data_IF_046580604110
#
_entry.id   IF_046580604110
#
_cell.length_a   1.000
_cell.length_b   1.000
_cell.length_c   1.000
_cell.angle_alpha   90.00
_cell.angle_beta   90.00
_cell.angle_gamma   90.00
#
_symmetry.space_group_name_H-M   'P 1'
#
loop_
_entity.id
_entity.type
_entity.pdbx_description
1 polymer ?
#
# COMPACT_ATOMS: atom_id res chain seq x y z
N UNK A 1 -27.20 -16.44 0.46
CA UNK A 1 -26.56 -15.23 0.36
C UNK A 1 -25.58 -15.04 -0.98
N UNK A 2 -25.96 -14.49 -1.94
CA UNK A 2 -25.58 -14.14 -3.15
C UNK A 2 -24.36 -13.36 -2.89
N UNK A 3 -23.28 -13.04 -2.91
CA UNK A 3 -22.10 -12.43 -2.84
C UNK A 3 -22.16 -11.13 -4.23
N UNK A 4 -22.85 -10.49 -4.24
CA UNK A 4 -22.60 -9.03 -5.07
C UNK A 4 -21.28 -8.46 -4.66
N UNK A 5 -19.82 -8.95 -5.62
CA UNK A 5 -19.13 -7.56 -5.49
C UNK A 5 -19.27 -6.55 -6.40
N UNK A 6 -19.24 -5.62 -5.77
CA UNK A 6 -18.93 -3.99 -6.29
C UNK A 6 -17.50 -3.94 -7.77
N UNK A 7 -18.05 -4.35 -8.52
CA UNK A 7 -17.10 -4.20 -9.83
C UNK A 7 -17.86 -4.17 -11.00
N UNK A 8 -17.13 -3.51 -12.60
CA UNK A 8 -17.62 -3.80 -13.77
C UNK A 8 -17.65 -5.14 -14.67
N UNK A 9 -19.36 -5.04 -14.49
CA UNK A 9 -19.92 -6.06 -15.45
C UNK A 9 -19.50 -7.49 -15.66
N UNK A 10 -19.48 -8.54 -16.36
CA UNK A 10 -19.09 -10.22 -16.32
C UNK A 10 -17.71 -9.87 -16.71
N UNK A 11 -16.81 -10.37 -15.40
CA UNK A 11 -15.39 -10.60 -15.45
C UNK A 11 -15.00 -11.32 -17.08
N UNK A 12 -14.41 -10.36 -17.99
CA UNK A 12 -13.86 -10.70 -19.04
C UNK A 12 -12.39 -12.00 -18.53
N UNK A 13 -12.75 -12.49 -19.84
CA UNK A 13 -11.16 -13.59 -19.80
C UNK A 13 -9.91 -12.41 -19.77
N UNK A 14 -9.13 -12.69 -19.34
CA UNK A 14 -7.86 -11.95 -19.54
C UNK A 14 -6.82 -13.09 -20.11
N UNK A 15 -6.25 -13.16 -21.01
CA UNK A 15 -4.78 -14.21 -21.94
C UNK A 15 -3.85 -13.91 -20.28
N UNK A 16 -3.30 -15.21 -19.91
CA UNK A 16 -2.35 -15.55 -19.69
C UNK A 16 -0.82 -14.95 -19.52
N UNK A 17 -0.35 -14.23 -20.54
CA UNK A 17 0.39 -12.82 -20.84
C UNK A 17 0.08 -11.39 -20.03
N UNK A 18 -1.03 -10.94 -20.46
CA UNK A 18 -1.79 -9.72 -19.65
C UNK A 18 -1.89 -9.67 -18.42
N UNK A 19 -2.65 -10.91 -18.01
CA UNK A 19 -2.44 -11.03 -16.41
C UNK A 19 -0.99 -11.10 -16.10
N UNK A 20 -0.14 -11.81 -16.61
CA UNK A 20 1.70 -11.42 -15.86
C UNK A 20 1.45 -10.17 -15.66
N UNK A 21 2.09 -9.95 -16.84
CA UNK A 21 2.58 -7.92 -17.40
C UNK A 21 1.36 -7.17 -16.10
N UNK A 22 0.22 -7.36 -15.90
CA UNK A 22 -0.49 -6.82 -14.93
C UNK A 22 0.04 -7.08 -13.56
N UNK A 23 -0.05 -8.01 -12.83
CA UNK A 23 0.98 -8.11 -11.86
C UNK A 23 2.28 -7.17 -11.75
N UNK A 24 2.99 -8.24 -12.43
CA UNK A 24 4.19 -7.74 -12.56
C UNK A 24 4.30 -5.82 -12.49
N UNK A 25 3.44 -5.29 -13.22
CA UNK A 25 3.64 -3.67 -13.03
C UNK A 25 3.09 -3.39 -12.23
N UNK A 26 1.41 -3.87 -11.46
CA UNK A 26 1.38 -3.32 -9.85
C UNK A 26 2.43 -3.76 -8.39
N UNK A 27 2.63 -4.69 -9.00
CA UNK A 27 3.87 -5.48 -7.96
C UNK A 27 5.20 -4.41 -7.74
N UNK A 28 5.62 -4.25 -9.06
CA UNK A 28 6.69 -3.42 -8.93
C UNK A 28 6.65 -1.78 -8.89
N UNK A 29 5.40 -1.35 -9.21
CA UNK A 29 5.18 0.00 -8.96
C UNK A 29 4.19 0.30 -7.09
N UNK A 30 3.88 -0.75 -6.99
CA UNK A 30 3.18 -0.52 -5.41
C UNK A 30 4.62 -0.48 -4.09
N UNK A 31 4.71 -2.17 -4.10
CA UNK A 31 5.14 -2.26 -3.07
C UNK A 31 7.09 -1.95 -3.45
N UNK A 32 7.54 -2.60 -4.48
CA UNK A 32 8.85 -2.80 -4.63
C UNK A 32 9.74 -1.69 -4.97
N UNK A 33 9.04 -0.26 -5.79
CA UNK A 33 9.23 1.05 -5.94
C UNK A 33 9.14 1.48 -4.49
N UNK A 34 8.50 1.27 -3.51
CA UNK A 34 8.56 2.07 -2.02
C UNK A 34 10.01 1.60 -1.20
N UNK A 35 9.77 0.46 -1.42
CA UNK A 35 10.70 -0.52 -0.78
C UNK A 35 11.97 0.14 -1.07
N UNK A 36 12.36 0.57 -2.78
CA UNK A 36 13.52 0.70 -2.96
C UNK A 36 14.11 2.59 -2.65
N UNK A 37 12.77 2.76 -2.74
CA UNK A 37 13.13 4.69 -2.59
C UNK A 37 12.74 4.83 -0.89
N UNK A 38 12.54 4.36 -0.20
CA UNK A 38 12.60 4.36 1.26
C UNK A 38 14.16 4.33 1.67
N UNK A 39 14.47 3.05 1.04
CA UNK A 39 16.17 2.76 1.11
C UNK A 39 16.84 3.76 0.92
N UNK A 40 16.97 4.44 -0.59
CA UNK A 40 17.60 5.75 -1.20
C UNK A 40 17.55 7.15 -0.21
N UNK A 41 16.24 7.52 0.43
CA UNK A 41 16.22 8.43 1.15
C UNK A 41 16.47 8.07 2.48
N UNK A 42 16.72 6.99 3.04
CA UNK A 42 16.78 6.94 4.13
C UNK A 42 17.88 7.64 5.11
N UNK A 43 19.27 8.02 4.37
CA UNK A 43 20.40 8.51 4.32
C UNK A 43 19.98 10.59 4.72
N UNK A 44 18.86 10.81 3.96
CA UNK A 44 18.21 11.94 3.85
C UNK A 44 17.36 12.11 5.15
N UNK A 45 16.70 10.99 5.48
CA UNK A 45 15.49 11.39 6.61
C UNK A 45 16.72 11.12 8.06
N UNK A 46 17.82 10.22 8.12
CA UNK A 46 18.25 10.13 9.36
C UNK A 46 18.53 11.83 10.31
N UNK A 47 19.18 12.81 9.53
CA UNK A 47 19.21 13.99 10.32
C UNK A 47 18.15 14.68 11.04
N UNK A 48 16.98 14.22 10.20
CA UNK A 48 15.62 15.12 10.74
C UNK A 48 15.28 13.78 12.54
N UNK A 49 15.03 15.29 13.02
CA UNK A 49 14.73 14.91 14.62
C UNK A 49 13.85 13.62 14.77
N UNK A 50 12.64 14.05 13.90
CA UNK A 50 11.50 12.58 14.12
C UNK A 50 11.58 12.29 12.95
N UNK A 51 11.96 11.46 11.71
CA UNK A 51 12.19 10.72 10.60
C UNK A 51 10.24 9.88 10.70
N UNK A 52 10.00 10.19 9.72
CA UNK A 52 8.73 9.53 9.67
C UNK A 52 8.20 8.88 8.03
N UNK A 53 7.89 8.16 7.63
CA UNK A 53 7.77 7.63 6.78
C UNK A 53 6.45 6.86 6.78
N UNK A 54 5.24 7.37 5.55
CA UNK A 54 4.16 7.13 5.53
C UNK A 54 3.39 6.18 4.54
N UNK A 55 3.05 5.34 4.46
CA UNK A 55 2.87 4.48 3.48
C UNK A 55 1.51 4.47 2.83
N UNK A 56 0.82 5.00 1.18
CA UNK A 56 -0.42 5.13 1.21
C UNK A 56 -1.22 4.01 0.50
N UNK A 57 -1.89 3.11 1.95
CA UNK A 57 -2.13 1.34 1.45
C UNK A 57 -3.82 1.65 0.87
N UNK A 58 -4.37 0.76 0.88
CA UNK A 58 -6.07 0.95 1.01
C UNK A 58 -6.64 -0.06 1.85
N UNK A 59 -8.19 -0.37 1.96
CA UNK A 59 -9.11 -1.35 2.95
C UNK A 59 -8.57 -1.93 1.77
N UNK A 60 -8.84 -2.49 0.92
CA UNK A 60 -8.49 -3.57 -0.05
C UNK A 60 -6.76 -4.46 0.35
N UNK A 61 -6.19 -3.67 1.34
CA UNK A 61 -5.30 -4.52 1.55
C UNK A 61 -5.57 -5.20 2.54
N UNK A 62 -6.96 -5.28 3.57
CA UNK A 62 -6.87 -6.17 4.65
C UNK A 62 -7.14 -7.61 4.25
N UNK A 63 -6.74 -8.20 4.74
CA UNK A 63 -6.41 -9.83 4.82
C UNK A 63 -8.32 -10.35 5.57
N UNK A 64 -8.16 -9.77 6.47
CA UNK A 64 -9.92 -9.42 7.15
C UNK A 64 -10.57 -9.53 5.70
N UNK A 65 -11.00 -8.25 5.44
CA UNK A 65 -11.79 -7.94 4.65
C UNK A 65 -12.10 -8.33 2.85
N UNK A 66 -10.88 -8.37 3.01
CA UNK A 66 -10.95 -9.16 1.40
C UNK A 66 -11.44 -10.62 1.62
N UNK A 67 -12.27 -11.52 2.14
CA UNK A 67 -12.32 -12.33 2.27
C UNK A 67 -14.01 -12.48 2.47
N UNK A 68 -14.44 -11.21 2.65
CA UNK A 68 -16.05 -10.16 2.65
C UNK A 68 -16.50 -10.02 1.17
N UNK A 69 -17.41 -10.05 0.58
CA UNK A 69 -18.57 -9.89 -0.49
C UNK A 69 -18.33 -8.46 -0.33
N UNK A 70 -18.21 -7.50 0.25
CA UNK A 70 -18.13 -6.21 0.70
C UNK A 70 -17.40 -5.30 -0.01
N UNK A 71 -16.55 -5.87 -0.76
CA UNK A 71 -15.26 -5.39 -1.13
C UNK A 71 -15.14 -4.98 -2.73
N UNK A 72 -14.49 -4.11 -3.53
CA UNK A 72 -14.63 -4.34 -4.85
C UNK A 72 -13.24 -4.85 -4.76
N UNK A 73 -13.26 -5.96 -6.30
CA UNK A 73 -12.59 -7.26 -6.40
C UNK A 73 -11.82 -6.74 -7.44
N UNK A 74 -10.41 -6.66 -7.43
CA UNK A 74 -9.52 -6.15 -7.88
C UNK A 74 -8.03 -7.29 -7.51
N UNK A 75 -7.70 -8.42 -7.90
CA UNK A 75 -6.70 -9.27 -6.79
C UNK A 75 -5.29 -8.83 -6.88
N UNK A 76 -4.77 -8.28 -8.14
CA UNK A 76 -3.81 -8.00 -8.23
C UNK A 76 -3.42 -6.21 -7.78
N UNK A 77 -4.22 -5.60 -7.63
CA UNK A 77 -4.24 -4.38 -6.88
C UNK A 77 -4.16 -4.55 -5.26
N UNK A 78 -5.20 -5.59 -4.70
CA UNK A 78 -5.84 -5.73 -3.42
C UNK A 78 -4.12 -6.69 -2.67
N UNK A 79 -3.59 -7.72 -3.74
CA UNK A 79 -2.22 -8.11 -3.25
C UNK A 79 -1.13 -7.35 -3.08
N UNK A 80 -1.15 -6.19 -3.88
CA UNK A 80 0.14 -5.40 -3.91
C UNK A 80 -0.18 -4.56 -2.49
N UNK A 81 -1.36 -4.34 -2.24
CA UNK A 81 -1.96 -3.56 -0.79
C UNK A 81 -1.58 -4.43 0.39
N UNK A 82 -1.60 -5.77 -0.02
CA UNK A 82 -1.60 -6.44 1.34
C UNK A 82 0.04 -6.71 1.61
N UNK A 83 1.18 -6.45 0.20
CA UNK A 83 1.87 -6.65 0.28
C UNK A 83 2.92 -5.42 1.15
N UNK A 84 2.34 -3.78 0.70
CA UNK A 84 2.44 -2.76 1.31
C UNK A 84 2.62 -2.72 2.83
N UNK A 85 1.74 -3.24 3.39
CA UNK A 85 1.33 -3.42 4.96
C UNK A 85 2.46 -4.54 5.22
N UNK A 86 2.55 -5.65 4.76
CA UNK A 86 3.42 -6.40 5.24
C UNK A 86 5.04 -5.79 5.18
N UNK A 87 5.29 -5.15 3.72
CA UNK A 87 6.23 -4.33 3.61
C UNK A 87 7.05 -3.76 4.83
N UNK A 88 5.73 -2.35 5.28
CA UNK A 88 6.08 -1.58 6.14
C UNK A 88 6.27 -2.08 7.37
N UNK A 89 5.34 -3.01 8.17
CA UNK A 89 6.07 -3.66 8.92
C UNK A 89 7.19 -4.39 8.68
N UNK A 90 7.66 -5.20 8.21
CA UNK A 90 9.22 -6.05 7.81
C UNK A 90 9.86 -4.74 8.30
N UNK A 91 10.07 -3.65 7.52
CA UNK A 91 11.41 -2.49 7.42
C UNK A 91 11.29 -1.61 8.50
N UNK A 92 9.93 -1.83 9.45
CA UNK A 92 10.25 -1.03 10.69
C UNK A 92 10.81 -2.28 11.89
N UNK A 93 10.64 -3.87 11.63
CA UNK A 93 11.03 -4.76 12.15
C UNK A 93 12.59 -4.38 11.79
N UNK A 94 13.19 -4.35 10.91
CA UNK A 94 14.59 -4.41 10.66
C UNK A 94 15.38 -2.96 11.21
N UNK A 95 14.29 -2.14 10.97
CA UNK A 95 15.00 -0.69 11.73
C UNK A 95 14.68 -0.93 13.52
N UNK A 96 13.98 -1.30 14.10
CA UNK A 96 14.02 -2.27 15.38
C UNK A 96 15.25 -2.59 15.61
N UNK A 97 15.56 -3.95 14.99
CA UNK A 97 16.85 -4.77 15.17
C UNK A 97 17.85 -4.23 14.86
N UNK A 98 18.27 -2.77 14.21
CA UNK A 98 19.28 -1.94 13.81
C UNK A 98 19.45 -0.88 14.73
N UNK A 99 18.78 -0.36 15.71
CA UNK A 99 18.69 0.34 16.63
C UNK A 99 19.22 -0.85 18.11
N UNK A 100 18.39 -1.78 18.12
CA UNK A 100 18.58 -2.82 19.49
C UNK A 100 19.77 -3.39 19.14
N UNK A 101 20.41 -3.63 18.12
CA UNK A 101 22.01 -4.62 18.12
C UNK A 101 22.89 -2.91 17.86
N UNK A 102 22.27 -2.09 18.08
CA UNK A 102 23.44 -0.91 18.63
C UNK A 102 24.25 -0.52 16.86
N UNK A 103 23.73 -0.96 15.94
CA UNK A 103 24.40 -0.87 14.84
C UNK A 103 24.29 1.05 13.96
N UNK A 104 23.01 1.16 14.70
CA UNK A 104 22.49 2.68 14.65
C UNK A 104 22.05 3.64 15.77
N UNK A 105 22.45 2.98 16.94
CA UNK A 105 22.77 3.22 18.43
C UNK A 105 21.95 5.41 18.48
N UNK A 106 22.85 5.95 17.74
CA UNK A 106 22.83 7.32 17.69
C UNK A 106 21.99 8.09 16.68
N UNK A 107 21.42 7.07 16.03
CA UNK A 107 20.60 7.88 14.49
C UNK A 107 19.35 7.92 15.49
N UNK A 108 18.38 9.01 14.99
CA UNK A 108 17.21 8.63 15.43
C UNK A 108 16.72 7.67 14.26
N UNK A 109 15.28 6.47 14.97
CA UNK A 109 14.39 5.86 14.73
C UNK A 109 13.48 6.37 13.50
N UNK A 110 13.75 5.63 12.42
CA UNK A 110 12.62 5.85 11.68
C UNK A 110 11.50 4.96 11.77
N UNK A 111 10.40 6.24 11.98
CA UNK A 111 8.76 5.70 12.12
C UNK A 111 8.28 4.83 10.91
N UNK A 112 7.87 3.97 10.48
CA UNK A 112 7.14 3.62 9.45
C UNK A 112 5.11 3.86 9.87
N UNK A 113 4.49 3.92 9.25
CA UNK A 113 2.89 4.22 9.15
C UNK A 113 2.26 3.40 7.82
N UNK A 114 1.23 3.15 8.04
CA UNK A 114 0.76 3.06 6.72
C UNK A 114 -0.81 3.37 6.91
N UNK A 115 -1.58 4.12 5.94
CA UNK A 115 -2.46 4.74 6.20
C UNK A 115 -3.59 4.21 4.81
N UNK A 116 -4.52 3.77 5.22
CA UNK A 116 -5.78 3.86 3.67
C UNK A 116 -6.72 5.05 3.81
N UNK A 117 -6.30 5.46 3.05
CA UNK A 117 -7.66 7.04 2.82
C UNK A 117 -8.61 6.41 1.99
N UNK A 118 -8.93 5.47 2.39
CA UNK A 118 -10.10 5.18 1.53
C UNK A 118 -11.07 5.29 0.47
N UNK A 119 -11.89 5.72 -0.29
CA UNK A 119 -12.15 5.45 -1.68
C UNK A 119 -12.33 7.18 -1.81
N UNK A 120 -11.16 7.58 -2.61
CA UNK A 120 -11.35 9.04 -2.66
C UNK A 120 -11.83 9.61 -4.48
N UNK A 121 -12.30 10.50 -4.40
CA UNK A 121 -12.38 10.94 -5.61
C UNK A 121 -12.01 11.62 -6.57
N UNK A 122 -10.88 11.10 -7.24
CA UNK A 122 -9.80 11.34 -7.98
C UNK A 122 -9.52 10.62 -9.61
N UNK A 123 -8.68 10.73 -10.38
CA UNK A 123 -8.44 10.16 -11.69
C UNK A 123 -8.61 8.21 -11.69
N UNK A 124 -7.77 7.85 -10.58
CA UNK A 124 -7.91 6.33 -10.17
C UNK A 124 -9.32 5.91 -9.86
N UNK A 125 -9.90 6.59 -9.61
CA UNK A 125 -11.52 6.32 -9.55
C UNK A 125 -12.57 6.63 -10.75
N UNK A 126 -12.01 7.29 -11.39
CA UNK A 126 -13.35 7.77 -12.50
C UNK A 126 -13.79 9.05 -11.93
N UNK A 127 -13.60 9.98 -11.04
CA UNK A 127 -14.06 10.60 -10.46
C UNK A 127 -15.36 10.30 -9.79
N UNK A 128 -15.39 9.17 -9.00
CA UNK A 128 -16.71 8.38 -8.34
C UNK A 128 -17.42 9.11 -7.30
N UNK A 129 -18.83 9.60 -7.51
CA UNK A 129 -18.94 10.37 -6.36
C UNK A 129 -19.38 9.95 -4.89
N UNK A 130 -18.95 8.33 -4.88
CA UNK A 130 -19.15 7.43 -3.68
C UNK A 130 -17.50 7.52 -3.06
N UNK A 131 -16.86 8.79 -3.56
CA UNK A 131 -15.27 8.78 -2.95
C UNK A 131 -15.40 10.03 -2.22
N UNK A 132 -14.71 10.37 -0.92
CA UNK A 132 -14.20 11.44 -0.52
C UNK A 132 -13.53 12.78 -1.45
N UNK A 133 -13.93 13.94 -1.09
CA UNK A 133 -12.41 14.81 -1.80
C UNK A 133 -11.15 14.92 -1.17
N UNK A 134 -10.07 14.63 -2.31
CA UNK A 134 -8.56 14.34 -2.16
C UNK A 134 -8.29 14.91 -0.93
N UNK A 135 -8.77 16.53 -0.68
CA UNK A 135 -8.02 17.40 0.40
C UNK A 135 -8.49 16.88 1.64
N UNK A 136 -9.51 15.87 1.61
CA UNK A 136 -10.39 15.60 3.20
C UNK A 136 -9.19 14.34 3.51
N UNK A 137 -9.03 13.62 2.81
CA UNK A 137 -8.32 12.38 2.97
C UNK A 137 -6.88 12.52 3.06
N UNK A 138 -6.16 13.91 3.09
CA UNK A 138 -4.73 14.18 3.15
C UNK A 138 -4.37 14.94 4.31
N UNK A 139 -5.77 14.76 5.48
CA UNK A 139 -5.58 15.74 6.55
C UNK A 139 -5.19 14.61 7.61
#
# INVERSE_FOLDING_TARGET
>A
MTCTRFGPGPRQYTPRPQKFARYNTILNSNPTSVAVLTHAFAPVLRPATSPEVINASSGLGSMRNALTCNMGSVPAYGASKVGMNGLSMHLQVEESDCVASGVRAEEPKIKRFVVAPGLLRTFFTGYSDKGREPNEAAK
#
